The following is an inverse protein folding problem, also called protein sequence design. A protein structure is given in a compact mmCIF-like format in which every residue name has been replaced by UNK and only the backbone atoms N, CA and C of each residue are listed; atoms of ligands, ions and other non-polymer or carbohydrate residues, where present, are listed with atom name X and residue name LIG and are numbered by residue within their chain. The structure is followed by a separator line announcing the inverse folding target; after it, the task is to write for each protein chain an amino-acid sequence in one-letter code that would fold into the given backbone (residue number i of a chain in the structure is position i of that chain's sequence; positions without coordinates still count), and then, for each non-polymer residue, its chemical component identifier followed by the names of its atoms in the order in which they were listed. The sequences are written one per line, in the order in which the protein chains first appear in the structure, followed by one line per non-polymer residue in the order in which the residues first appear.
data_IF_399580034411
#
_entry.id   IF_399580034411
#
_cell.length_a   1.000
_cell.length_b   1.000
_cell.length_c   1.000
_cell.angle_alpha   90.00
_cell.angle_beta   90.00
_cell.angle_gamma   90.00
#
_symmetry.space_group_name_H-M   'P 1'
#
loop_
_entity.id
_entity.type
_entity.pdbx_description
1 polymer ?
#
# COMPACT_ATOMS: atom_id res chain seq x y z
N UNK A 1 31.31 7.71 -26.93
CA UNK A 1 29.98 7.64 -26.30
C UNK A 1 29.76 8.12 -24.91
N UNK A 2 29.48 9.04 -23.97
CA UNK A 2 29.35 9.15 -22.92
C UNK A 2 27.60 8.73 -22.68
N UNK A 3 27.13 8.05 -21.84
CA UNK A 3 25.58 7.92 -20.75
C UNK A 3 25.90 8.81 -20.23
N UNK A 4 25.22 10.17 -20.13
CA UNK A 4 24.90 11.27 -18.81
C UNK A 4 23.88 10.69 -17.99
N UNK A 5 24.44 10.44 -16.97
CA UNK A 5 22.83 10.43 -16.10
C UNK A 5 22.23 11.65 -16.18
N UNK A 6 21.21 11.44 -16.01
CA UNK A 6 19.90 12.34 -16.01
C UNK A 6 19.51 12.79 -14.60
N UNK A 7 20.38 12.16 -13.46
CA UNK A 7 19.78 12.69 -12.09
C UNK A 7 21.14 13.96 -11.57
N UNK A 8 20.73 14.70 -11.50
CA UNK A 8 21.67 15.80 -10.99
C UNK A 8 21.51 15.97 -10.14
N UNK A 9 22.83 16.66 -9.38
CA UNK A 9 22.75 16.88 -7.41
C UNK A 9 21.44 17.25 -7.42
N UNK A 10 20.33 17.87 -7.86
CA UNK A 10 19.41 18.29 -7.34
C UNK A 10 17.71 17.47 -6.61
N UNK A 11 18.08 16.36 -6.80
CA UNK A 11 16.82 15.70 -6.22
C UNK A 11 16.66 15.29 -5.06
N UNK A 12 16.88 16.61 -4.26
CA UNK A 12 16.14 17.36 -2.80
C UNK A 12 14.59 17.90 -2.49
N UNK A 13 14.04 16.79 -3.94
CA UNK A 13 12.81 16.85 -3.57
C UNK A 13 11.75 16.80 -1.79
N UNK A 14 11.34 17.15 -0.88
CA UNK A 14 10.95 17.18 0.21
C UNK A 14 9.84 15.66 -0.19
N UNK A 15 11.02 14.42 0.83
CA UNK A 15 10.86 13.01 0.68
C UNK A 15 9.33 13.07 1.18
N UNK A 16 8.88 12.38 0.33
CA UNK A 16 7.29 12.01 0.37
C UNK A 16 7.38 11.42 1.80
N UNK A 17 6.38 11.91 2.97
CA UNK A 17 6.20 11.65 4.10
C UNK A 17 4.92 10.21 4.01
N UNK A 18 5.56 9.03 4.70
CA UNK A 18 4.63 7.97 4.93
C UNK A 18 3.08 8.29 5.73
N UNK A 19 2.39 8.85 4.95
CA UNK A 19 0.91 9.85 5.68
C UNK A 19 0.16 8.83 5.60
N UNK A 20 -0.67 8.01 7.08
CA UNK A 20 -1.59 7.53 6.47
C UNK A 20 -2.77 7.76 5.08
N UNK A 21 -3.02 6.62 4.01
CA UNK A 21 -4.37 6.98 3.38
C UNK A 21 -4.97 8.19 4.08
N UNK A 22 -6.11 8.68 3.11
CA UNK A 22 -6.87 9.55 3.33
C UNK A 22 -8.08 8.36 3.98
N UNK A 23 -8.53 8.44 5.14
CA UNK A 23 -9.70 8.16 5.66
C UNK A 23 -10.82 8.16 4.76
N UNK A 24 -11.14 8.38 4.07
CA UNK A 24 -12.29 8.66 2.80
C UNK A 24 -11.49 7.70 1.94
N UNK A 25 -11.66 6.95 1.52
CA UNK A 25 -11.67 5.79 0.32
C UNK A 25 -11.43 6.97 -1.06
N UNK A 26 -10.64 6.80 -1.50
CA UNK A 26 -10.60 7.48 -3.07
C UNK A 26 -12.08 6.51 -3.78
N UNK A 27 -12.55 7.98 -4.59
CA UNK A 27 -13.70 7.75 -5.45
C UNK A 27 -12.77 6.10 -6.12
N UNK A 28 -11.68 6.16 -6.62
CA UNK A 28 -10.93 4.94 -7.28
C UNK A 28 -10.86 3.76 -6.39
N UNK A 29 -11.03 3.56 -5.06
CA UNK A 29 -10.86 3.09 -4.12
C UNK A 29 -11.70 1.78 -3.60
N UNK A 30 -11.76 0.56 -3.64
CA UNK A 30 -13.08 -0.50 -3.34
C UNK A 30 -13.53 -0.47 -2.01
N UNK A 31 -14.76 -0.66 -2.01
CA UNK A 31 -15.73 -0.57 -0.73
C UNK A 31 -14.93 -1.41 0.71
N UNK A 32 -14.04 -1.93 0.60
CA UNK A 32 -13.19 -2.38 1.78
C UNK A 32 -11.59 -2.57 1.28
N UNK A 33 -10.94 -2.26 2.13
CA UNK A 33 -9.62 -1.96 2.20
C UNK A 33 -9.25 -2.33 3.97
N UNK A 34 -7.96 -2.71 3.72
CA UNK A 34 -7.53 -2.85 4.83
C UNK A 34 -5.80 -2.38 4.75
N UNK A 35 -5.59 -1.24 6.44
CA UNK A 35 -4.43 -0.78 6.12
C UNK A 35 -3.86 -1.64 7.84
N UNK A 36 -2.75 -1.76 7.14
CA UNK A 36 -1.64 -2.32 8.53
C UNK A 36 -0.41 -1.71 8.27
N UNK A 37 -0.45 -1.12 9.69
CA UNK A 37 0.49 -0.39 9.54
C UNK A 37 1.86 -0.68 11.25
N UNK A 38 2.92 -0.35 11.27
CA UNK A 38 3.98 -0.68 12.01
C UNK A 38 4.35 1.19 12.58
N UNK A 39 4.27 1.65 14.18
CA UNK A 39 4.82 2.48 14.33
C UNK A 39 5.57 1.89 15.54
N UNK A 40 6.69 2.50 15.31
CA UNK A 40 8.26 2.27 16.39
C UNK A 40 7.61 2.99 17.66
N UNK A 41 7.46 3.30 18.01
CA UNK A 41 6.71 3.99 19.24
C UNK A 41 5.30 4.12 19.33
N UNK A 42 4.70 2.84 20.34
CA UNK A 42 3.78 2.43 20.42
C UNK A 42 2.79 3.24 20.45
N UNK A 43 2.52 4.58 20.06
CA UNK A 43 1.42 5.60 19.74
C UNK A 43 1.18 4.98 18.65
N UNK A 44 -0.53 5.15 18.52
CA UNK A 44 -1.46 4.77 17.30
C UNK A 44 -1.09 5.91 16.27
N UNK A 45 -1.23 7.20 17.52
CA UNK A 45 -0.90 8.55 16.18
C UNK A 45 0.40 8.61 16.22
N UNK A 46 1.60 7.92 16.58
CA UNK A 46 2.61 7.93 16.05
C UNK A 46 3.32 8.10 14.53
N UNK A 47 4.39 8.74 14.31
CA UNK A 47 5.26 8.46 12.59
C UNK A 47 5.51 7.21 12.68
N UNK A 48 4.65 6.58 11.36
CA UNK A 48 4.47 5.00 10.96
C UNK A 48 5.67 4.87 10.10
N UNK A 49 6.54 3.62 10.52
CA UNK A 49 7.75 3.30 9.81
C UNK A 49 7.26 2.56 8.86
N UNK A 50 6.40 1.55 8.73
CA UNK A 50 5.92 0.67 7.28
C UNK A 50 4.62 0.82 7.24
N UNK A 51 3.97 0.37 6.55
CA UNK A 51 2.70 0.33 5.79
C UNK A 51 2.81 -0.85 4.78
N UNK A 52 1.10 -1.40 4.53
CA UNK A 52 0.76 -2.00 3.57
C UNK A 52 -0.59 -1.73 3.41
N UNK A 53 -0.92 -1.59 2.48
CA UNK A 53 -2.49 -1.45 2.05
C UNK A 53 -3.39 -2.40 0.69
N UNK A 54 -3.68 -2.74 1.48
CA UNK A 54 -4.42 -3.99 0.82
C UNK A 54 -6.05 -3.75 0.46
N UNK A 55 -6.88 -3.96 -0.49
CA UNK A 55 -7.78 -3.62 -1.17
C UNK A 55 -8.26 -4.80 -1.65
N UNK A 56 -9.94 -5.18 -1.37
CA UNK A 56 -10.39 -6.37 -2.29
C UNK A 56 -10.87 -5.62 -3.30
N UNK A 57 -10.77 -6.31 -4.42
CA UNK A 57 -10.68 -5.83 -6.15
C UNK A 57 -11.45 -7.04 -7.03
N UNK A 58 -12.23 -6.85 -7.20
CA UNK A 58 -13.02 -8.19 -8.52
C UNK A 58 -12.38 -8.44 -9.35
N UNK A 59 -12.54 -9.64 -9.59
CA UNK A 59 -11.30 -10.45 -10.31
C UNK A 59 -11.66 -10.88 -11.60
N UNK A 60 -12.28 -9.34 -12.02
CA UNK A 60 -12.32 -9.46 -13.57
C UNK A 60 -11.74 -9.28 -14.62
N UNK A 61 -10.20 -8.98 -14.24
CA UNK A 61 -9.35 -8.80 -15.67
C UNK A 61 -9.15 -7.34 -16.04
N UNK A 62 -9.80 -6.36 -15.72
CA UNK A 62 -10.00 -4.77 -16.32
C UNK A 62 -8.93 -4.21 -15.05
N UNK A 63 -8.07 -3.45 -15.69
CA UNK A 63 -7.84 -2.07 -14.82
C UNK A 63 -9.09 -1.40 -14.76
N UNK A 64 -9.41 -1.29 -13.49
CA UNK A 64 -10.74 -0.24 -13.61
C UNK A 64 -10.25 1.67 -14.32
N UNK A 65 -10.52 2.05 -15.02
CA UNK A 65 -11.20 2.91 -15.41
C UNK A 65 -11.69 3.69 -14.28
N UNK A 66 -11.92 5.17 -14.10
CA UNK A 66 -12.53 5.59 -13.43
C UNK A 66 -14.07 5.65 -13.39
N UNK A 67 -15.19 5.35 -12.65
CA UNK A 67 -16.74 5.14 -12.74
C UNK A 67 -16.57 3.98 -13.17
N UNK A 68 -15.59 2.86 -14.18
CA UNK A 68 -16.27 1.02 -13.92
C UNK A 68 -16.62 0.57 -13.24
N UNK A 69 -17.88 -0.07 -13.21
CA UNK A 69 -18.55 -0.90 -12.91
C UNK A 69 -18.26 -2.36 -12.80
N UNK A 70 -18.14 -3.07 -11.72
CA UNK A 70 -17.94 -4.50 -11.95
C UNK A 70 -18.88 -5.48 -12.45
N UNK A 71 -18.45 -6.50 -13.38
CA UNK A 71 -19.61 -7.16 -13.90
C UNK A 71 -20.11 -8.25 -12.54
N UNK A 72 -21.58 -8.54 -12.54
CA UNK A 72 -22.31 -9.37 -11.21
C UNK A 72 -21.51 -10.78 -11.53
N UNK A 73 -21.15 -11.48 -10.63
CA UNK A 73 -20.63 -12.77 -9.75
C UNK A 73 -19.51 -12.98 -10.24
N UNK A 74 -18.98 -11.65 -10.01
CA UNK A 74 -17.33 -11.99 -10.07
C UNK A 74 -16.43 -11.75 -8.67
N UNK A 75 -15.96 -13.29 -8.36
CA UNK A 75 -15.96 -12.96 -6.85
C UNK A 75 -14.09 -11.62 -6.72
N UNK A 76 -14.49 -11.18 -5.60
CA UNK A 76 -13.02 -10.22 -5.11
C UNK A 76 -12.14 -10.64 -4.86
N UNK A 77 -10.74 -10.57 -5.02
CA UNK A 77 -9.86 -10.93 -4.86
C UNK A 77 -8.57 -9.41 -4.08
N UNK A 78 -7.82 -10.20 -3.53
CA UNK A 78 -7.23 -8.99 -2.65
C UNK A 78 -5.94 -8.72 -3.27
N UNK A 79 -5.72 -7.09 -3.35
CA UNK A 79 -5.14 -6.97 -4.26
C UNK A 79 -4.22 -5.69 -3.17
N UNK A 80 -2.80 -6.02 -3.12
CA UNK A 80 -1.84 -5.13 -2.58
C UNK A 80 -2.01 -3.21 -3.45
N UNK A 81 -2.04 -2.50 -2.87
CA UNK A 81 -2.28 -1.28 -3.30
C UNK A 81 -0.38 -0.50 -2.84
N UNK A 82 -0.16 -0.62 -2.08
CA UNK A 82 0.93 -0.01 -1.13
C UNK A 82 1.68 -0.99 -0.58
N UNK A 83 2.84 -1.03 -0.55
CA UNK A 83 4.36 -1.79 0.41
C UNK A 83 5.59 -0.56 0.87
N UNK A 84 5.39 0.07 1.81
CA UNK A 84 6.51 1.12 1.98
C UNK A 84 6.93 0.73 2.99
N UNK A 85 8.03 0.85 3.07
CA UNK A 85 9.17 0.93 4.30
C UNK A 85 9.90 2.19 4.63
N UNK A 86 9.68 3.16 5.61
CA UNK A 86 10.93 4.27 5.67
C UNK A 86 12.22 3.73 5.61
N UNK A 87 13.39 4.38 5.01
CA UNK A 87 14.41 4.39 4.58
C UNK A 87 15.71 3.69 5.82
N UNK A 88 14.74 4.51 7.02
CA UNK A 88 15.84 4.18 8.84
C UNK A 88 15.49 2.54 8.96
N UNK A 89 14.24 2.02 8.68
CA UNK A 89 13.58 1.08 9.05
C UNK A 89 13.49 -0.42 8.37
N UNK A 90 14.41 -0.35 7.19
CA UNK A 90 14.23 -1.40 6.30
C UNK A 90 15.52 -2.15 6.36
N UNK A 91 15.33 -3.49 5.97
CA UNK A 91 16.35 -4.75 6.15
C UNK A 91 16.43 -5.14 7.71
N UNK A 92 15.09 -4.72 8.40
CA UNK A 92 14.63 -5.11 9.41
C UNK A 92 14.02 -6.15 9.33
N UNK A 93 13.13 -6.40 8.11
CA UNK A 93 12.35 -7.92 8.06
C UNK A 93 11.11 -7.24 8.31
N UNK A 94 10.78 -6.45 8.45
CA UNK A 94 9.39 -5.45 8.76
C UNK A 94 8.21 -6.11 7.44
N UNK A 95 8.69 -5.90 6.33
CA UNK A 95 7.74 -5.85 5.38
C UNK A 95 7.46 -7.33 4.84
N UNK A 96 8.72 -8.32 5.79
CA UNK A 96 7.55 -9.56 5.43
C UNK A 96 7.15 -10.09 6.94
N UNK A 97 7.68 -9.61 7.88
CA UNK A 97 6.11 -9.45 8.98
C UNK A 97 4.84 -8.83 8.78
N UNK A 98 4.84 -7.70 8.11
CA UNK A 98 3.83 -7.25 7.52
C UNK A 98 2.66 -7.85 6.57
N UNK A 99 3.30 -8.52 5.91
CA UNK A 99 2.76 -9.69 4.40
C UNK A 99 2.75 -10.49 5.25
N UNK A 100 3.41 -10.95 6.57
CA UNK A 100 2.89 -12.55 6.71
C UNK A 100 1.59 -12.11 7.72
N UNK A 101 1.40 -11.07 8.49
CA UNK A 101 0.48 -10.64 9.24
C UNK A 101 -1.17 -10.50 8.12
N UNK A 102 -0.64 -9.80 6.73
CA UNK A 102 -1.79 -9.59 5.89
C UNK A 102 -1.95 -11.32 5.37
N UNK A 103 -1.35 -12.27 5.09
CA UNK A 103 -1.62 -13.44 4.56
C UNK A 103 -2.58 -13.60 5.57
N UNK A 104 -2.29 -14.03 7.02
CA UNK A 104 -3.09 -14.19 7.65
C UNK A 104 -4.44 -13.86 8.14
N UNK A 105 -4.62 -12.80 7.90
CA UNK A 105 -5.73 -11.76 7.94
C UNK A 105 -6.63 -12.16 6.73
N UNK A 106 -5.89 -12.49 5.29
CA UNK A 106 -6.80 -12.62 4.59
C UNK A 106 -7.21 -14.23 4.53
N UNK A 107 -6.31 -14.93 4.86
CA UNK A 107 -7.17 -16.66 5.35
C UNK A 107 -8.10 -16.92 6.13
N UNK A 108 -8.04 -15.59 6.88
CA UNK A 108 -9.25 -16.09 8.09
C UNK A 108 -10.12 -15.37 7.70
N UNK A 109 -10.39 -14.48 6.86
CA UNK A 109 -11.72 -13.82 6.03
C UNK A 109 -12.23 -14.38 4.81
N UNK A 110 -11.56 -14.96 4.64
CA UNK A 110 -11.77 -15.42 3.12
C UNK A 110 -11.32 -17.19 2.96
#
# INVERSE_FOLDING_TARGET
GARRSVLGPDAAAPRPFLRRPAILGSPDKPDQGLLLAYAPVGDAEGPLAALVDISLWPNDGRVRAPEAETKPGVASWPYMLNLCVDPQYRRLGIASALLDLVERVMRDLW
#
